data_IF_444873554589
#
_entry.id   IF_444873554589
#
_cell.length_a   1.000
_cell.length_b   1.000
_cell.length_c   1.000
_cell.angle_alpha   90.00
_cell.angle_beta   90.00
_cell.angle_gamma   90.00
#
_symmetry.space_group_name_H-M   'P 1'
#
loop_
_entity.id
_entity.type
_entity.pdbx_description
1 polymer ?
#
# COMPACT_ATOMS: atom_id res chain seq x y z
N UNK A 1 -13.43 -18.73 3.16
CA UNK A 1 -12.17 -18.52 4.39
C UNK A 1 -11.82 -16.94 4.43
N UNK A 2 -11.49 -16.74 6.08
CA UNK A 2 -11.25 -15.24 6.26
C UNK A 2 -10.27 -15.32 7.29
N UNK A 3 -9.17 -14.21 7.15
CA UNK A 3 -8.17 -14.11 8.11
C UNK A 3 -8.33 -12.68 8.57
N UNK A 4 -8.31 -12.40 10.31
CA UNK A 4 -8.39 -10.75 10.50
C UNK A 4 -8.17 -11.67 12.33
N UNK A 5 -7.40 -11.16 12.62
CA UNK A 5 -6.86 -10.95 13.94
C UNK A 5 -7.72 -9.99 15.18
N UNK A 6 -8.68 -9.82 14.79
CA UNK A 6 -10.02 -8.55 15.51
C UNK A 6 -10.92 -10.04 15.50
N UNK A 7 -11.29 -10.36 16.83
CA UNK A 7 -12.43 -11.33 17.10
C UNK A 7 -13.83 -10.19 17.45
N UNK A 8 -13.86 -8.90 17.36
CA UNK A 8 -14.88 -8.22 17.43
C UNK A 8 -14.99 -7.39 16.69
N UNK A 9 -15.24 -7.68 15.52
CA UNK A 9 -15.73 -7.25 14.21
C UNK A 9 -16.93 -8.19 13.82
N UNK A 10 -17.71 -7.52 12.53
CA UNK A 10 -18.62 -8.11 11.63
C UNK A 10 -18.17 -8.89 10.80
N UNK A 11 -16.99 -8.84 10.35
CA UNK A 11 -16.49 -9.81 9.09
C UNK A 11 -16.42 -11.50 10.27
N UNK A 12 -16.07 -11.58 11.50
CA UNK A 12 -15.69 -12.43 12.25
C UNK A 12 -16.98 -12.85 13.07
N UNK A 13 -17.99 -12.31 12.68
CA UNK A 13 -19.18 -12.75 13.38
C UNK A 13 -19.32 -14.22 12.76
N UNK A 14 -20.48 -14.89 13.39
CA UNK A 14 -20.98 -16.53 12.81
C UNK A 14 -21.88 -16.45 11.61
N UNK A 15 -21.20 -17.16 10.87
CA UNK A 15 -22.02 -16.93 9.37
C UNK A 15 -21.58 -15.82 8.47
N UNK A 16 -20.82 -15.42 8.62
CA UNK A 16 -19.88 -14.65 7.64
C UNK A 16 -19.07 -14.75 6.82
N UNK A 17 -18.25 -16.01 7.29
CA UNK A 17 -17.48 -17.51 6.45
C UNK A 17 -17.60 -18.42 7.44
N UNK A 18 -17.19 -19.52 6.56
CA UNK A 18 -17.43 -20.95 6.74
C UNK A 18 -16.14 -21.10 7.49
N UNK A 19 -14.87 -20.44 6.90
CA UNK A 19 -13.92 -20.39 8.13
C UNK A 19 -12.99 -19.44 8.66
N UNK A 20 -13.03 -19.08 10.09
CA UNK A 20 -12.22 -18.41 10.09
C UNK A 20 -10.86 -18.18 11.08
N UNK A 21 -9.92 -17.05 10.36
CA UNK A 21 -8.45 -17.25 10.94
C UNK A 21 -8.08 -16.59 11.64
N UNK A 22 -8.13 -16.29 13.08
CA UNK A 22 -7.89 -15.19 14.02
C UNK A 22 -6.06 -15.07 14.32
N UNK A 23 -5.86 -14.73 12.91
CA UNK A 23 -4.21 -14.43 12.46
C UNK A 23 -3.91 -13.18 12.14
N UNK A 24 -2.44 -12.36 12.34
CA UNK A 24 -1.76 -11.44 12.09
C UNK A 24 -1.84 -11.84 10.38
N UNK A 25 -2.55 -10.53 9.97
CA UNK A 25 -2.44 -10.59 8.53
C UNK A 25 -0.78 -9.83 8.00
N UNK A 26 -0.13 -11.28 7.99
CA UNK A 26 0.95 -11.38 7.40
C UNK A 26 1.71 -12.29 6.27
N UNK A 27 2.35 -12.31 5.72
CA UNK A 27 2.35 -13.01 4.72
C UNK A 27 3.24 -14.04 4.90
N UNK A 28 3.77 -14.54 5.84
CA UNK A 28 3.65 -15.85 6.56
C UNK A 28 2.73 -16.68 6.89
N UNK A 29 1.75 -16.16 7.87
CA UNK A 29 0.48 -16.53 8.12
C UNK A 29 -0.36 -16.74 7.20
N UNK A 30 -0.41 -16.00 6.04
CA UNK A 30 -1.11 -15.62 5.06
C UNK A 30 -0.97 -17.03 4.20
N UNK A 31 0.41 -17.27 3.82
CA UNK A 31 0.93 -18.16 3.14
C UNK A 31 0.19 -20.01 3.53
N UNK A 32 0.54 -19.61 5.19
CA UNK A 32 0.23 -20.78 5.72
C UNK A 32 -1.32 -21.46 5.61
N UNK A 33 -2.34 -20.49 5.33
CA UNK A 33 -3.57 -20.83 5.25
C UNK A 33 -4.15 -20.74 3.75
N UNK A 34 -2.74 -20.50 3.09
CA UNK A 34 -2.84 -20.62 1.37
C UNK A 34 -3.27 -22.27 1.57
N UNK A 35 -1.44 -23.25 2.04
CA UNK A 35 -1.04 -23.71 1.84
C UNK A 35 -2.19 -25.00 2.47
N UNK A 36 -2.98 -24.57 3.48
CA UNK A 36 -3.73 -25.61 4.40
C UNK A 36 -4.94 -25.58 3.34
N UNK A 37 -5.94 -24.69 3.37
CA UNK A 37 -7.13 -24.45 2.34
C UNK A 37 -7.03 -24.65 0.92
N UNK A 38 -6.14 -24.16 0.82
CA UNK A 38 -5.96 -24.29 -1.14
C UNK A 38 -6.67 -23.62 -1.71
N UNK A 39 -7.15 -22.39 -1.65
CA UNK A 39 -8.18 -21.72 -2.31
C UNK A 39 -7.74 -21.56 -3.60
N UNK A 40 -8.70 -21.57 -4.20
CA UNK A 40 -9.09 -21.12 -6.04
C UNK A 40 -8.56 -19.35 -6.23
N UNK A 41 -8.77 -18.71 -5.48
CA UNK A 41 -8.78 -17.04 -5.52
C UNK A 41 -8.62 -16.31 -4.01
N UNK A 42 -8.02 -15.28 -4.30
CA UNK A 42 -8.12 -14.57 -3.01
C UNK A 42 -8.35 -12.89 -3.18
N UNK A 43 -9.42 -12.58 -2.37
CA UNK A 43 -9.45 -10.92 -2.38
C UNK A 43 -8.46 -10.44 -1.49
N UNK A 44 -7.76 -9.08 -1.82
CA UNK A 44 -6.82 -8.19 -0.89
C UNK A 44 -7.36 -6.68 -0.47
N UNK A 45 -9.04 -6.52 -1.36
CA UNK A 45 -9.16 -5.04 -1.34
C UNK A 45 -10.21 -4.89 -0.28
N UNK A 46 -10.42 -6.08 0.84
CA UNK A 46 -11.59 -5.71 1.73
C UNK A 46 -10.97 -5.88 3.54
N UNK A 47 -9.34 -5.61 3.61
CA UNK A 47 -8.66 -5.84 4.66
C UNK A 47 -7.95 -4.80 4.82
N UNK A 48 -7.89 -3.78 3.86
CA UNK A 48 -7.40 -2.63 3.70
C UNK A 48 -6.23 -2.08 3.66
N UNK A 49 -5.18 -1.14 3.90
CA UNK A 49 -3.80 -1.03 3.55
C UNK A 49 -2.93 -2.11 3.85
N UNK A 50 -2.95 -2.82 5.27
CA UNK A 50 -2.78 -3.97 5.84
C UNK A 50 -2.86 -5.33 4.48
N UNK A 51 -4.05 -5.97 4.26
CA UNK A 51 -4.40 -6.49 3.68
C UNK A 51 -3.35 -6.20 1.79
N UNK A 52 -3.86 -4.91 1.53
CA UNK A 52 -3.07 -5.03 0.43
C UNK A 52 -1.60 -5.36 0.39
N UNK A 53 -0.72 -4.41 1.15
CA UNK A 53 0.40 -4.51 1.25
C UNK A 53 1.21 -6.12 1.44
N UNK A 54 0.50 -6.70 2.69
CA UNK A 54 0.54 -8.27 2.56
C UNK A 54 0.82 -9.26 0.82
N UNK A 55 -0.76 -8.82 0.43
CA UNK A 55 -0.83 -9.26 -1.06
C UNK A 55 0.03 -8.91 -2.02
N UNK A 56 0.68 -7.70 -1.74
CA UNK A 56 2.15 -7.29 -2.70
C UNK A 56 3.28 -8.09 -2.05
N UNK A 57 3.45 -8.48 -0.56
CA UNK A 57 4.53 -8.71 -0.74
C UNK A 57 4.03 -10.74 -1.06
N UNK A 58 2.95 -11.49 -0.94
CA UNK A 58 3.03 -12.58 -1.46
C UNK A 58 3.33 -12.51 -2.96
N UNK A 59 3.03 -11.52 -3.53
CA UNK A 59 3.19 -11.31 -5.41
C UNK A 59 4.15 -11.55 -5.31
N UNK A 60 5.24 -10.49 -5.00
CA UNK A 60 6.44 -10.07 -5.18
C UNK A 60 7.29 -11.93 -5.30
N UNK A 61 6.90 -12.64 -3.73
CA UNK A 61 7.60 -13.77 -3.58
C UNK A 61 6.84 -14.61 -4.01
N UNK A 62 6.09 -14.56 -4.84
CA UNK A 62 5.33 -15.95 -6.10
C UNK A 62 4.77 -16.93 -5.32
N UNK A 63 4.06 -16.52 -4.52
CA UNK A 63 2.94 -17.17 -3.46
C UNK A 63 1.69 -17.65 -4.36
N UNK A 64 1.55 -16.93 -5.08
CA UNK A 64 -0.19 -17.06 -5.54
C UNK A 64 0.38 -17.72 -6.68
N UNK A 65 1.29 -17.89 -7.49
CA UNK A 65 1.58 -18.55 -8.72
C UNK A 65 1.96 -20.03 -8.22
N UNK A 66 2.80 -20.37 -6.97
CA UNK A 66 3.29 -21.84 -6.35
C UNK A 66 1.97 -22.19 -5.86
N UNK A 67 1.11 -21.50 -5.57
CA UNK A 67 0.24 -22.82 -4.83
C UNK A 67 -1.10 -22.36 -5.72
N UNK A 68 -1.49 -21.79 -7.59
CA UNK A 68 -2.30 -21.51 -8.27
C UNK A 68 -3.33 -20.61 -7.69
N UNK A 69 -3.06 -19.75 -6.98
CA UNK A 69 -4.46 -18.84 -6.41
C UNK A 69 -4.45 -17.63 -7.23
N UNK A 70 -5.81 -17.30 -8.08
CA UNK A 70 -6.18 -16.17 -8.64
C UNK A 70 -6.51 -15.23 -7.78
N UNK A 71 -5.40 -13.69 -8.06
CA UNK A 71 -6.31 -12.85 -6.72
C UNK A 71 -7.37 -12.12 -7.92
N UNK A 72 -8.42 -12.24 -6.82
CA UNK A 72 -9.90 -11.75 -7.39
C UNK A 72 -9.82 -9.95 -7.49
N UNK A 73 -10.73 -9.66 -8.24
CA UNK A 73 -10.79 -8.04 -7.86
C UNK A 73 -10.01 -7.25 -8.53
N UNK A 74 -8.97 -6.27 -7.91
CA UNK A 74 -8.17 -4.82 -8.36
C UNK A 74 -7.22 -6.03 -8.16
N UNK A 75 -6.40 -6.16 -9.89
CA UNK A 75 -5.13 -6.96 -10.26
C UNK A 75 -3.86 -5.93 -9.34
N UNK A 76 -2.57 -7.00 -8.77
CA UNK A 76 -2.00 -6.63 -7.80
C UNK A 76 -1.16 -5.71 -8.54
N UNK A 77 -1.01 -5.61 -9.70
CA UNK A 77 -0.23 -4.78 -10.14
C UNK A 77 -0.64 -3.31 -10.33
N UNK A 78 -2.58 -2.91 -10.12
CA UNK A 78 -2.51 -1.59 -10.16
C UNK A 78 -2.87 -1.57 -8.69
N UNK A 79 -2.57 -2.35 -7.78
CA UNK A 79 -1.82 -1.77 -6.37
C UNK A 79 -0.86 -1.08 -6.03
N UNK A 80 0.01 -1.85 -6.92
CA UNK A 80 1.56 -1.10 -6.69
C UNK A 80 1.65 0.14 -7.52
N UNK A 81 1.02 0.16 -8.71
CA UNK A 81 1.12 1.63 -9.46
C UNK A 81 0.19 2.58 -8.67
N UNK A 82 -1.05 2.10 -7.98
CA UNK A 82 -2.03 3.47 -7.53
C UNK A 82 -1.57 3.82 -5.54
N UNK A 83 -0.20 2.73 -5.46
CA UNK A 83 0.33 2.98 -3.65
C UNK A 83 1.50 3.92 -4.12
N UNK A 84 2.31 3.78 -5.19
CA UNK A 84 3.14 4.98 -5.46
C UNK A 84 2.81 5.99 -5.87
N UNK A 85 3.51 6.94 -5.89
CA UNK A 85 2.58 8.15 -6.33
C UNK A 85 2.93 9.07 -7.78
N UNK A 86 4.55 8.38 -7.59
CA UNK A 86 5.33 8.72 -8.42
C UNK A 86 5.10 8.04 -9.93
N UNK A 87 5.14 6.39 -9.81
CA UNK A 87 4.28 5.72 -10.60
C UNK A 87 2.35 6.15 -11.13
N UNK A 88 1.65 6.65 -9.98
CA UNK A 88 0.54 7.18 -10.59
C UNK A 88 0.28 8.29 -11.37
N UNK A 89 1.33 9.29 -10.90
CA UNK A 89 1.40 10.83 -11.90
C UNK A 89 1.68 10.30 -13.13
N UNK A 90 2.80 9.20 -13.44
CA UNK A 90 2.63 8.84 -14.70
C UNK A 90 2.03 8.38 -15.55
N UNK A 91 0.70 7.05 -15.03
CA UNK A 91 0.03 6.45 -15.38
C UNK A 91 -1.29 7.76 -15.20
N UNK A 92 -1.72 8.74 -14.36
CA UNK A 92 -2.49 9.56 -14.84
C UNK A 92 -2.10 10.73 -15.99
N UNK A 93 -0.61 10.96 -16.71
CA UNK A 93 -0.31 11.38 -17.59
C UNK A 93 -0.64 11.16 -19.21
N UNK A 94 -0.11 9.55 -18.75
CA UNK A 94 -0.49 8.55 -20.10
C UNK A 94 -1.97 8.65 -20.99
N UNK A 95 -2.49 8.97 -19.97
CA UNK A 95 -4.05 9.48 -20.02
C UNK A 95 -4.47 10.63 -19.92
N UNK A 96 -4.22 12.09 -20.37
CA UNK A 96 -4.13 12.98 -20.59
C UNK A 96 -4.99 13.95 -19.28
N UNK A 97 -4.89 13.10 -18.10
CA UNK A 97 -5.30 13.59 -17.14
C UNK A 97 -4.28 14.63 -16.16
N UNK A 98 -4.82 15.41 -16.22
CA UNK A 98 -4.20 16.96 -15.16
C UNK A 98 -3.93 16.66 -14.09
N UNK A 99 -2.73 16.42 -13.45
CA UNK A 99 -1.96 16.21 -12.17
C UNK A 99 -1.56 17.35 -11.23
N UNK A 100 -1.84 17.61 -10.03
CA UNK A 100 -1.31 18.71 -9.32
C UNK A 100 0.57 18.55 -9.95
N UNK A 101 0.92 19.94 -10.21
CA UNK A 101 2.64 19.52 -10.85
C UNK A 101 3.71 18.93 -9.03
N UNK A 102 4.11 17.74 -9.17
CA UNK A 102 4.66 17.35 -7.91
C UNK A 102 5.99 16.64 -8.61
N UNK A 103 7.01 16.81 -7.65
CA UNK A 103 8.37 16.32 -7.75
C UNK A 103 8.61 15.96 -6.44
N UNK A 104 9.01 14.51 -6.70
CA UNK A 104 9.75 13.72 -5.73
C UNK A 104 11.37 13.80 -5.35
N UNK A 105 11.16 13.84 -4.02
CA UNK A 105 12.62 14.76 -3.79
C UNK A 105 12.86 13.76 -2.19
N UNK A 106 14.24 13.07 -2.49
CA UNK A 106 14.80 12.38 -1.02
C UNK A 106 15.57 13.36 0.07
N UNK A 107 16.06 14.33 -0.51
CA UNK A 107 16.84 14.91 0.71
C UNK A 107 16.15 16.79 0.78
N UNK A 108 16.65 17.02 1.93
CA UNK A 108 16.54 18.64 1.80
C UNK A 108 16.99 19.50 0.91
N UNK A 109 18.15 19.09 0.26
CA UNK A 109 19.05 19.84 -0.67
C UNK A 109 18.47 20.15 -2.16
N UNK A 110 17.86 18.70 -2.83
CA UNK A 110 16.72 18.30 -3.23
C UNK A 110 15.15 19.48 -3.23
N UNK A 111 14.98 19.23 -2.31
CA UNK A 111 13.24 19.83 -1.92
C UNK A 111 13.81 21.52 -1.77
N UNK A 112 14.66 22.13 -1.80
CA UNK A 112 15.21 23.62 -1.49
C UNK A 112 15.35 23.68 -3.04
N UNK A 113 15.78 22.85 -4.08
CA UNK A 113 16.10 23.43 -5.29
C UNK A 113 14.60 23.34 -6.33
N UNK A 114 13.81 22.40 -5.66
CA UNK A 114 12.47 21.76 -6.64
C UNK A 114 11.79 23.27 -5.92
N UNK A 115 11.56 23.42 -4.27
CA UNK A 115 10.95 24.50 -3.96
C UNK A 115 11.42 26.32 -4.91
N UNK A 116 12.54 26.18 -5.24
CA UNK A 116 12.72 27.46 -6.17
C UNK A 116 12.41 27.64 -7.40
N UNK A 117 12.27 26.34 -8.06
CA UNK A 117 11.40 26.14 -9.16
C UNK A 117 10.35 26.38 -9.28
N UNK A 118 9.66 26.30 -8.36
CA UNK A 118 8.23 26.93 -7.61
C UNK A 118 7.80 27.94 -7.12
N UNK A 119 7.11 28.97 -7.59
CA UNK A 119 6.47 29.63 -7.13
C UNK A 119 6.37 29.41 -5.57
N UNK A 120 6.40 30.33 -4.81
CA UNK A 120 6.67 30.12 -3.13
C UNK A 120 5.65 29.40 -2.18
N UNK A 121 4.80 28.70 -2.86
CA UNK A 121 3.48 28.07 -2.24
C UNK A 121 3.39 26.54 -2.30
N UNK A 122 4.83 26.03 -2.63
CA UNK A 122 4.55 24.74 -2.20
C UNK A 122 4.55 23.66 -0.94
N UNK A 123 3.35 23.02 -0.64
CA UNK A 123 3.52 22.04 0.41
C UNK A 123 4.07 20.86 -0.04
N UNK A 124 5.05 20.38 1.30
CA UNK A 124 6.00 19.12 1.21
C UNK A 124 5.07 17.95 1.71
N UNK A 125 4.61 17.63 1.24
CA UNK A 125 4.59 15.74 2.11
C UNK A 125 5.34 14.76 2.12
N UNK A 126 6.08 14.60 3.27
CA UNK A 126 6.83 13.81 3.48
C UNK A 126 6.52 12.50 3.08
N UNK A 127 7.38 11.73 2.32
CA UNK A 127 7.30 10.51 2.05
C UNK A 127 8.05 9.23 3.34
N UNK A 128 8.70 10.00 3.96
CA UNK A 128 9.15 9.87 5.09
C UNK A 128 8.71 9.21 6.79
N UNK A 129 9.28 8.70 7.38
CA UNK A 129 8.43 8.75 9.07
C UNK A 129 8.15 9.73 9.37
N UNK A 130 7.26 10.04 10.83
CA UNK A 130 6.75 11.29 11.37
C UNK A 130 7.89 11.98 11.66
N UNK A 131 9.00 10.88 12.28
CA UNK A 131 10.09 11.09 12.97
C UNK A 131 11.02 12.29 12.27
N UNK A 132 11.34 11.53 11.49
CA UNK A 132 12.30 12.46 10.37
C UNK A 132 11.78 14.01 10.14
N UNK A 133 10.02 14.05 9.92
CA UNK A 133 9.35 14.72 9.48
C UNK A 133 9.30 16.31 10.50
N UNK A 134 9.76 15.62 11.38
CA UNK A 134 9.53 16.80 12.81
C UNK A 134 11.32 17.73 12.84
N UNK A 135 11.98 16.69 12.21
CA UNK A 135 13.45 17.11 12.26
C UNK A 135 13.21 18.17 11.22
N UNK A 136 12.96 17.95 9.77
CA UNK A 136 13.03 18.61 8.91
C UNK A 136 12.34 19.86 9.16
N UNK A 137 11.03 19.88 9.71
CA UNK A 137 10.19 21.46 9.82
C UNK A 137 10.84 21.85 10.68
N UNK A 138 11.63 21.53 12.04
CA UNK A 138 12.14 22.79 13.07
C UNK A 138 13.32 23.06 12.20
N UNK A 139 13.68 22.58 11.01
CA UNK A 139 14.94 23.45 10.56
C UNK A 139 14.29 24.85 9.27
N UNK A 140 13.14 24.47 8.97
CA UNK A 140 12.52 25.27 8.25
C UNK A 140 12.23 26.78 8.83
N UNK A 141 12.21 26.53 10.10
CA UNK A 141 11.34 27.77 11.06
C UNK A 141 12.50 28.39 11.53
N UNK A 142 14.29 28.14 10.95
CA UNK A 142 14.67 29.19 11.72
C UNK A 142 15.44 29.91 10.34
N UNK A 143 15.10 30.23 9.47
CA UNK A 143 16.18 31.12 8.19
C UNK A 143 15.11 31.85 7.90
#
# INVERSE_FOLDING_TARGET
>A
VLINPNIATVQTSEGVADQIYFLPVTPYFVEKVIEKERPDGIMLAFGGQTALNCGVSLYKDKIFEKYGVTVLGTPVQAIIDTEDREIFVQKLNEIDVKTIKSEAVENAADARRAARNWDTRSLSVPHMRLADWVRASATMKKS
#
